data_IF_863606026903
#
_entry.id   IF_863606026903
#
_cell.length_a   1.000
_cell.length_b   1.000
_cell.length_c   1.000
_cell.angle_alpha   90.00
_cell.angle_beta   90.00
_cell.angle_gamma   90.00
#
_symmetry.space_group_name_H-M   'P 1'
#
loop_
_entity.id
_entity.type
_entity.pdbx_description
1 polymer ?
#
# COMPACT_ATOMS: atom_id res chain seq x y z
N UNK A 1 30.51 19.54 -1.46
CA UNK A 1 29.89 18.32 -1.26
C UNK A 1 30.54 18.12 0.37
N UNK A 2 31.56 18.15 0.73
CA UNK A 2 31.90 17.97 2.29
C UNK A 2 31.18 19.57 3.02
N UNK A 3 31.25 20.46 3.18
CA UNK A 3 30.51 21.49 3.66
C UNK A 3 28.92 21.38 3.80
N UNK A 4 28.36 21.07 2.55
CA UNK A 4 27.19 20.63 3.24
C UNK A 4 26.70 19.34 4.06
N UNK A 5 27.34 18.29 4.11
CA UNK A 5 27.25 17.28 5.21
C UNK A 5 27.77 17.99 6.26
N UNK A 6 28.41 19.35 6.62
CA UNK A 6 29.08 19.67 7.96
C UNK A 6 27.36 20.01 8.44
N UNK A 7 26.45 20.68 7.99
CA UNK A 7 25.43 21.71 8.01
C UNK A 7 24.17 20.41 9.09
N UNK A 8 23.94 20.47 10.32
CA UNK A 8 23.44 20.26 11.09
C UNK A 8 21.90 19.40 10.60
N UNK A 9 21.06 19.81 9.74
CA UNK A 9 19.55 20.13 9.10
C UNK A 9 20.04 18.78 8.26
N UNK A 10 21.35 18.53 7.43
CA UNK A 10 20.94 16.78 6.44
C UNK A 10 21.61 16.05 7.64
N UNK A 11 22.01 16.52 8.71
CA UNK A 11 22.20 15.56 9.69
C UNK A 11 21.59 14.36 9.85
N UNK A 12 20.42 14.75 10.61
CA UNK A 12 19.27 14.09 10.76
C UNK A 12 18.80 13.28 9.71
N UNK A 13 18.74 13.96 8.51
CA UNK A 13 17.91 13.48 7.34
C UNK A 13 18.62 11.73 6.44
N UNK A 14 20.47 12.21 6.92
CA UNK A 14 21.14 11.03 6.23
C UNK A 14 21.02 9.65 7.79
N UNK A 15 21.08 10.35 9.38
CA UNK A 15 20.83 9.32 9.74
C UNK A 15 19.57 8.40 9.83
N UNK A 16 18.45 8.76 9.36
CA UNK A 16 17.31 8.42 9.10
C UNK A 16 17.34 7.39 7.91
N UNK A 17 18.28 7.90 6.52
CA UNK A 17 18.64 7.24 5.31
C UNK A 17 19.38 5.98 6.14
N UNK A 18 20.38 5.84 6.49
CA UNK A 18 21.11 5.05 7.05
C UNK A 18 20.45 3.69 7.86
N UNK A 19 19.59 4.52 8.27
CA UNK A 19 18.78 3.22 9.60
C UNK A 19 17.81 2.81 8.61
N UNK A 20 17.49 3.23 7.52
CA UNK A 20 16.31 2.86 6.54
C UNK A 20 16.90 1.65 5.89
N UNK A 21 18.33 1.86 5.24
CA UNK A 21 19.25 1.60 4.44
C UNK A 21 19.84 -0.04 5.61
N UNK A 22 20.13 0.12 6.81
CA UNK A 22 20.43 -1.18 7.51
C UNK A 22 19.19 -2.09 7.98
N UNK A 23 17.74 -1.17 8.02
CA UNK A 23 16.27 -2.26 7.79
C UNK A 23 16.63 -3.16 6.50
N UNK A 24 16.61 -2.54 4.80
CA UNK A 24 16.70 -2.78 4.47
C UNK A 24 17.45 -4.39 3.92
N UNK A 25 18.82 -3.61 4.48
CA UNK A 25 19.71 -4.94 4.30
C UNK A 25 19.13 -6.24 5.33
N UNK A 26 18.90 -6.20 6.10
CA UNK A 26 18.13 -7.22 7.04
C UNK A 26 16.53 -8.02 6.78
N UNK A 27 16.19 -7.20 5.94
CA UNK A 27 15.60 -7.91 4.80
C UNK A 27 15.82 -8.46 3.90
N UNK A 28 16.75 -7.89 3.25
CA UNK A 28 17.59 -8.54 1.61
C UNK A 28 18.54 -10.54 2.47
N UNK A 29 18.33 -9.96 3.65
CA UNK A 29 19.49 -11.33 4.16
C UNK A 29 18.12 -12.23 4.64
N UNK A 30 17.30 -12.07 5.33
CA UNK A 30 16.00 -12.99 5.49
C UNK A 30 14.92 -13.43 4.14
N UNK A 31 15.13 -12.90 3.27
CA UNK A 31 14.42 -12.84 2.41
C UNK A 31 15.68 -14.26 1.05
N UNK A 32 16.95 -14.14 1.54
CA UNK A 32 17.76 -15.19 1.13
C UNK A 32 17.74 -16.18 1.82
N UNK A 33 17.11 -16.48 2.90
CA UNK A 33 16.66 -17.45 3.81
C UNK A 33 15.86 -18.44 3.72
N UNK A 34 16.07 -19.55 2.56
CA UNK A 34 15.02 -20.64 2.55
C UNK A 34 15.09 -21.51 3.21
N UNK A 35 13.74 -21.94 3.56
CA UNK A 35 13.03 -23.13 4.84
C UNK A 35 13.26 -24.56 4.22
N UNK A 36 12.79 -24.26 2.52
CA UNK A 36 12.66 -25.59 2.55
C UNK A 36 13.85 -25.66 0.92
N UNK A 37 14.51 -26.82 0.77
CA UNK A 37 15.43 -26.68 -0.32
C UNK A 37 14.54 -27.00 -1.32
N UNK A 38 15.32 -26.30 -2.69
CA UNK A 38 14.41 -25.85 -3.51
C UNK A 38 15.00 -26.87 -4.98
N UNK A 39 14.52 -27.94 -4.95
CA UNK A 39 14.76 -28.60 -6.41
C UNK A 39 13.93 -27.70 -7.52
N UNK A 40 14.77 -26.85 -9.04
CA UNK A 40 13.97 -26.52 -9.93
C UNK A 40 12.90 -27.10 -10.32
N UNK A 41 11.97 -26.09 -9.96
CA UNK A 41 10.36 -26.63 -10.67
C UNK A 41 9.73 -25.04 -11.12
N UNK A 42 9.79 -24.80 -12.50
CA UNK A 42 9.12 -23.65 -12.98
C UNK A 42 8.12 -23.86 -12.78
N UNK A 43 7.28 -23.02 -11.89
CA UNK A 43 5.70 -22.46 -11.60
C UNK A 43 5.44 -21.79 -12.86
N UNK A 44 4.78 -22.24 -13.53
CA UNK A 44 4.40 -22.27 -14.78
C UNK A 44 2.83 -21.44 -14.75
N UNK A 45 2.49 -21.01 -13.77
CA UNK A 45 0.85 -20.26 -14.11
C UNK A 45 0.43 -19.53 -13.08
N UNK A 46 1.53 -18.79 -12.25
CA UNK A 46 1.16 -17.81 -11.04
C UNK A 46 1.80 -16.68 -11.08
N UNK A 47 1.76 -15.69 -12.20
CA UNK A 47 2.29 -14.67 -12.45
C UNK A 47 2.22 -13.46 -11.49
N UNK A 48 0.39 -13.63 -11.76
CA UNK A 48 0.03 -12.42 -10.45
C UNK A 48 0.46 -12.92 -9.23
N UNK A 49 -0.13 -13.96 -8.33
CA UNK A 49 0.04 -14.28 -7.04
C UNK A 49 1.20 -13.83 -6.44
N UNK A 50 2.33 -14.34 -7.46
CA UNK A 50 3.80 -13.88 -7.03
C UNK A 50 4.23 -12.34 -7.22
N UNK A 51 3.05 -11.47 -8.03
CA UNK A 51 2.99 -9.96 -7.95
C UNK A 51 2.46 -9.60 -6.69
N UNK A 52 1.50 -9.63 -6.20
CA UNK A 52 0.31 -9.88 -5.17
C UNK A 52 1.23 -9.98 -3.87
N UNK A 53 1.74 -10.87 -3.82
CA UNK A 53 2.83 -10.91 -2.28
C UNK A 53 3.91 -10.26 -2.56
N UNK A 54 4.49 -10.13 -3.63
CA UNK A 54 5.59 -8.91 -3.56
C UNK A 54 5.05 -7.30 -3.37
N UNK A 55 3.91 -7.29 -3.78
CA UNK A 55 3.29 -5.78 -3.70
C UNK A 55 3.09 -5.65 -2.31
N UNK A 56 3.02 -6.77 -1.21
CA UNK A 56 2.86 -6.63 0.34
C UNK A 56 3.71 -7.35 1.17
N UNK A 57 5.32 -6.50 -0.20
CA UNK A 57 6.63 -6.90 0.79
C UNK A 57 6.92 -8.67 0.97
N UNK A 58 6.58 -9.59 0.66
CA UNK A 58 6.80 -10.47 0.53
C UNK A 58 7.47 -11.21 -0.43
N UNK A 59 8.10 -12.17 -1.05
CA UNK A 59 8.67 -12.82 -1.54
C UNK A 59 8.56 -14.58 -1.76
N UNK A 60 7.71 -15.21 -2.84
CA UNK A 60 7.69 -16.24 -2.89
C UNK A 60 7.90 -16.91 -3.69
N UNK A 61 9.24 -16.18 -4.46
CA UNK A 61 10.35 -17.16 -5.73
C UNK A 61 10.50 -18.46 -5.04
N UNK A 62 11.12 -18.15 -3.84
CA UNK A 62 11.38 -19.74 -2.62
C UNK A 62 10.76 -19.31 -0.95
N UNK A 63 10.61 -20.09 -0.66
CA UNK A 63 9.54 -20.99 0.77
C UNK A 63 10.81 -19.84 1.77
N UNK A 64 10.91 -18.73 2.00
CA UNK A 64 11.73 -18.13 3.21
C UNK A 64 10.81 -17.48 4.08
N UNK A 65 11.72 -16.93 4.91
CA UNK A 65 11.31 -16.35 6.01
C UNK A 65 9.82 -15.25 5.89
N UNK A 66 10.05 -14.43 5.17
CA UNK A 66 9.35 -13.26 4.95
C UNK A 66 8.49 -13.70 3.72
N UNK A 67 8.02 -15.12 3.28
CA UNK A 67 7.30 -15.17 2.29
C UNK A 67 5.94 -14.53 2.33
N UNK A 68 4.93 -14.28 3.83
CA UNK A 68 3.61 -13.82 3.73
C UNK A 68 4.17 -12.12 3.61
N UNK A 69 5.44 -11.75 3.93
CA UNK A 69 5.53 -9.85 3.67
C UNK A 69 4.75 -9.71 4.73
N UNK A 70 3.76 -8.37 4.40
CA UNK A 70 3.64 -7.63 5.23
C UNK A 70 1.68 -7.84 5.25
N UNK A 71 1.37 -8.85 4.10
CA UNK A 71 0.09 -9.24 3.95
C UNK A 71 -1.14 -8.96 5.22
N UNK A 72 -0.97 -10.05 6.30
CA UNK A 72 -1.59 -10.52 7.31
C UNK A 72 -1.74 -9.07 8.42
N UNK A 73 -0.49 -7.87 8.30
CA UNK A 73 -0.44 -6.91 8.73
C UNK A 73 -1.33 -5.66 8.16
N UNK A 74 -1.37 -6.20 6.55
CA UNK A 74 -2.24 -5.15 5.72
C UNK A 74 -3.38 -5.31 5.99
N UNK A 75 -4.24 -6.78 6.13
CA UNK A 75 -5.35 -7.35 6.33
C UNK A 75 -6.02 -6.65 7.32
N UNK A 76 -5.31 -6.79 8.64
CA UNK A 76 -5.54 -6.09 9.95
C UNK A 76 -5.83 -4.84 10.00
N UNK A 77 -5.22 -3.84 9.52
CA UNK A 77 -5.75 -2.67 9.06
C UNK A 77 -6.80 -2.27 8.95
N UNK A 78 -7.40 -3.27 7.90
CA UNK A 78 -8.03 -2.85 7.01
C UNK A 78 -9.07 -3.15 7.72
N UNK A 79 -9.14 -4.60 8.57
CA UNK A 79 -10.54 -4.92 9.48
C UNK A 79 -10.45 -3.65 10.65
N UNK A 80 -10.29 -3.42 11.31
CA UNK A 80 -9.55 -2.56 12.36
C UNK A 80 -10.25 -1.11 11.67
N UNK A 81 -9.92 -0.62 10.60
CA UNK A 81 -10.35 0.64 9.85
C UNK A 81 -12.24 0.54 9.50
N UNK A 82 -12.29 -0.72 9.28
CA UNK A 82 -13.57 -0.96 9.03
C UNK A 82 -14.26 -0.24 9.93
N UNK A 83 -14.21 -1.23 10.71
CA UNK A 83 -14.69 -1.32 12.33
C UNK A 83 -14.59 -0.03 13.21
N UNK A 84 -13.87 0.81 12.59
CA UNK A 84 -13.10 2.08 13.52
C UNK A 84 -14.19 3.07 12.98
N UNK A 85 -14.29 3.25 11.39
CA UNK A 85 -15.01 3.76 10.63
C UNK A 85 -16.74 3.69 11.10
N UNK A 86 -17.40 2.94 12.03
CA UNK A 86 -18.55 2.78 12.13
C UNK A 86 -18.56 3.58 13.42
N UNK A 87 -17.78 3.47 14.20
CA UNK A 87 -17.64 3.86 15.65
C UNK A 87 -16.07 5.32 15.63
N UNK A 88 -16.61 5.92 15.20
CA UNK A 88 -15.22 6.67 14.89
C UNK A 88 -15.20 7.79 15.96
N UNK A 89 -15.97 8.13 16.68
CA UNK A 89 -15.70 8.74 18.14
C UNK A 89 -15.19 8.20 19.08
N UNK A 90 -15.96 6.84 18.93
CA UNK A 90 -14.96 6.04 19.99
C UNK A 90 -13.43 5.71 19.81
N UNK A 91 -13.22 5.32 18.17
CA UNK A 91 -11.99 5.30 17.62
C UNK A 91 -10.52 6.41 18.53
N UNK A 92 -11.51 7.77 17.95
CA UNK A 92 -10.24 8.93 18.14
C UNK A 92 -10.31 9.00 20.07
N UNK A 93 -11.03 8.72 20.71
CA UNK A 93 -10.85 8.38 22.38
C UNK A 93 -9.90 7.16 22.62
N UNK A 94 -9.51 6.80 21.56
CA UNK A 94 -8.70 5.27 22.17
C UNK A 94 -7.08 5.64 22.18
N UNK A 95 -6.36 5.34 23.18
CA UNK A 95 -5.13 5.77 22.96
C UNK A 95 -3.62 5.40 22.34
N UNK A 96 -2.84 5.87 21.97
CA UNK A 96 -1.96 5.03 20.50
C UNK A 96 -1.76 3.55 21.26
N UNK A 97 -1.20 3.51 22.40
CA UNK A 97 -1.15 2.25 22.47
C UNK A 97 -1.63 1.02 22.66
N UNK A 98 -3.14 1.59 22.76
CA UNK A 98 -4.46 0.32 22.56
C UNK A 98 -4.79 0.10 20.92
N UNK A 99 -4.90 1.13 20.26
CA UNK A 99 -4.61 0.63 18.56
C UNK A 99 -3.65 -0.07 18.19
N UNK A 100 -2.34 0.12 18.84
CA UNK A 100 -0.81 -0.80 18.35
C UNK A 100 -1.27 -1.99 19.53
N UNK A 101 -1.31 -2.22 20.38
CA UNK A 101 -1.93 -3.83 20.65
C UNK A 101 -2.70 -4.47 20.34
N UNK A 102 -4.13 -3.80 19.78
CA UNK A 102 -5.57 -4.54 19.05
C UNK A 102 -4.94 -4.62 17.63
N UNK A 103 -4.09 -4.03 17.03
CA UNK A 103 -3.40 -4.39 15.61
C UNK A 103 -2.32 -5.47 16.05
N UNK A 104 -1.31 -5.68 16.87
CA UNK A 104 -1.08 -6.22 17.04
C UNK A 104 -1.56 -8.04 16.94
N UNK A 105 -2.10 -8.20 18.14
CA UNK A 105 -2.94 -8.99 18.11
C UNK A 105 -3.72 -9.81 16.75
N UNK A 106 -4.45 -9.24 16.26
CA UNK A 106 -4.91 -9.12 15.29
C UNK A 106 -4.17 -9.74 14.03
N UNK A 107 -3.23 -9.11 14.01
CA UNK A 107 -1.98 -9.21 13.15
C UNK A 107 -1.31 -10.98 12.98
N UNK A 108 -1.10 -11.37 14.14
CA UNK A 108 -0.87 -12.24 15.03
C UNK A 108 -1.70 -13.86 14.31
N UNK A 109 -3.06 -13.57 14.48
CA UNK A 109 -4.21 -13.80 14.67
C UNK A 109 -4.20 -14.64 12.80
N UNK A 110 -4.21 -13.07 12.22
CA UNK A 110 -3.79 -13.47 10.83
C UNK A 110 -3.06 -13.76 10.00
N UNK A 111 -1.86 -13.65 10.67
CA UNK A 111 -0.38 -14.57 10.11
C UNK A 111 -0.76 -16.10 10.46
N UNK A 112 -1.54 -16.22 11.47
CA UNK A 112 -1.63 -17.89 11.31
C UNK A 112 -2.45 -18.38 10.74
N UNK A 113 -3.33 -17.73 10.22
CA UNK A 113 -4.70 -18.28 9.39
C UNK A 113 -3.91 -18.04 7.68
N UNK A 114 -2.82 -16.88 7.41
CA UNK A 114 -2.70 -16.96 6.26
C UNK A 114 -1.44 -17.97 5.75
N UNK A 115 -0.53 -18.14 7.21
CA UNK A 115 0.48 -18.99 7.30
C UNK A 115 0.26 -20.76 6.40
N UNK A 116 -1.51 -20.92 7.30
CA UNK A 116 -1.71 -22.29 7.11
C UNK A 116 -2.27 -22.09 5.39
N UNK A 117 -2.82 -21.14 4.98
CA UNK A 117 -3.13 -21.26 3.32
C UNK A 117 -2.23 -21.34 2.58
N UNK A 118 -1.11 -20.76 2.77
CA UNK A 118 0.07 -20.57 1.88
C UNK A 118 0.84 -21.88 2.28
N UNK A 119 0.53 -22.62 3.08
CA UNK A 119 1.25 -23.98 3.48
C UNK A 119 0.69 -25.24 2.60
N UNK A 120 -0.65 -25.13 2.89
CA UNK A 120 -1.47 -25.99 2.25
C UNK A 120 -1.44 -26.27 0.97
N UNK A 121 -1.11 -24.75 -0.24
CA UNK A 121 -0.85 -24.21 -1.16
C UNK A 121 0.45 -25.41 -1.94
N UNK A 122 1.60 -24.87 -0.73
CA UNK A 122 2.53 -25.66 -0.86
C UNK A 122 2.38 -26.98 -0.74
N UNK A 123 2.10 -27.52 0.69
CA UNK A 123 2.10 -29.51 0.95
C UNK A 123 0.69 -29.69 -0.57
N UNK A 124 -0.29 -28.89 -0.85
CA UNK A 124 -1.01 -29.99 -2.07
C UNK A 124 0.25 -30.25 -3.15
N UNK A 125 1.18 -29.12 -3.43
CA UNK A 125 1.98 -29.19 -4.84
C UNK A 125 3.05 -29.98 -4.61
N UNK A 126 3.49 -30.79 -3.65
CA UNK A 126 4.52 -31.79 -3.15
C UNK A 126 5.74 -31.62 -2.95
N UNK A 127 5.27 -30.09 -2.26
CA UNK A 127 7.31 -29.30 -2.05
C UNK A 127 7.20 -29.32 -0.65
N UNK A 128 6.43 -29.93 0.45
CA UNK A 128 6.91 -29.81 1.86
C UNK A 128 6.26 -31.04 2.89
N UNK A 129 7.61 -31.60 3.05
CA UNK A 129 6.90 -32.71 3.87
C UNK A 129 6.01 -32.55 4.61
N UNK A 130 5.06 -33.26 4.97
CA UNK A 130 3.89 -33.31 5.73
C UNK A 130 4.29 -33.07 7.44
N UNK A 131 5.51 -33.31 7.54
CA UNK A 131 6.22 -33.62 8.85
C UNK A 131 6.42 -32.30 9.50
N UNK A 132 7.19 -31.38 8.79
CA UNK A 132 7.00 -30.30 9.17
C UNK A 132 6.35 -29.01 8.90
N UNK A 133 4.89 -29.30 9.30
CA UNK A 133 4.41 -28.32 8.72
C UNK A 133 3.99 -27.33 9.94
N UNK A 134 3.82 -27.68 11.29
CA UNK A 134 3.52 -26.55 12.18
C UNK A 134 5.10 -26.01 12.58
N UNK A 135 6.21 -26.27 12.55
CA UNK A 135 7.28 -25.63 12.44
C UNK A 135 7.35 -24.63 11.16
N UNK A 136 6.96 -24.85 10.32
CA UNK A 136 7.07 -24.04 8.86
C UNK A 136 6.06 -22.63 9.46
N UNK A 137 4.83 -23.08 9.76
CA UNK A 137 3.94 -21.93 10.44
C UNK A 137 4.23 -21.56 11.35
N UNK A 138 5.11 -21.58 11.94
CA UNK A 138 5.99 -20.89 13.34
C UNK A 138 6.89 -20.20 12.73
N UNK A 139 7.63 -20.34 11.89
CA UNK A 139 8.85 -19.77 11.40
C UNK A 139 8.22 -19.05 10.33
N UNK A 140 7.10 -18.68 9.43
CA UNK A 140 6.25 -17.91 8.45
C UNK A 140 5.70 -16.52 9.64
N UNK A 141 4.87 -17.21 10.69
CA UNK A 141 4.68 -16.06 11.67
C UNK A 141 5.27 -15.64 12.48
N UNK A 142 6.55 -16.12 13.18
CA UNK A 142 8.00 -14.90 13.91
C UNK A 142 8.51 -13.95 11.73
N UNK A 143 8.05 -14.73 10.61
CA UNK A 143 9.13 -13.72 9.94
C UNK A 143 8.10 -12.68 10.20
N UNK A 144 6.59 -13.15 9.95
CA UNK A 144 5.84 -11.84 9.31
C UNK A 144 5.65 -10.75 11.04
N UNK A 145 5.73 -11.12 12.07
CA UNK A 145 5.96 -10.52 13.19
C UNK A 145 7.01 -9.59 13.33
N UNK A 146 7.98 -9.93 12.85
CA UNK A 146 9.77 -9.87 12.82
C UNK A 146 9.39 -8.70 11.31
N UNK A 147 9.12 -8.63 10.43
CA UNK A 147 9.39 -7.76 9.37
C UNK A 147 8.11 -6.19 9.72
N UNK A 148 6.90 -6.83 10.51
CA UNK A 148 6.34 -5.89 10.93
C UNK A 148 6.82 -4.73 12.05
N UNK A 149 7.56 -5.22 12.73
CA UNK A 149 8.60 -5.03 13.55
C UNK A 149 9.38 -4.30 13.23
N UNK A 150 10.06 -4.37 12.09
CA UNK A 150 10.80 -3.66 11.04
C UNK A 150 10.67 -2.86 10.69
N UNK A 151 9.26 -2.64 10.33
CA UNK A 151 8.25 -1.69 9.62
C UNK A 151 8.19 -0.39 10.21
N UNK A 152 7.81 -0.84 11.74
CA UNK A 152 7.52 0.37 12.87
C UNK A 152 8.79 0.75 13.32
N UNK A 153 9.60 0.49 13.16
CA UNK A 153 10.80 0.56 13.72
C UNK A 153 11.43 1.33 12.53
N UNK A 154 11.18 1.19 11.46
CA UNK A 154 11.64 2.19 10.00
C UNK A 154 11.09 3.58 10.11
N UNK A 155 9.41 3.34 10.51
CA UNK A 155 8.52 4.49 10.66
C UNK A 155 9.19 5.46 12.02
N UNK A 156 9.29 5.11 12.84
CA UNK A 156 10.23 5.81 13.84
C UNK A 156 11.49 6.90 13.57
N UNK A 157 12.19 5.70 13.36
CA UNK A 157 14.05 5.81 13.34
C UNK A 157 14.36 6.09 11.58
N UNK A 158 13.73 5.67 10.40
CA UNK A 158 13.93 5.60 9.41
C UNK A 158 12.72 6.55 8.29
N UNK A 159 12.79 6.34 7.17
CA UNK A 159 11.79 7.36 6.28
C UNK A 159 10.71 6.03 5.65
N UNK A 160 9.71 6.54 5.72
CA UNK A 160 8.64 5.84 4.96
C UNK A 160 8.00 4.91 5.45
N UNK A 161 8.15 4.60 6.45
CA UNK A 161 7.75 3.04 7.74
C UNK A 161 8.10 1.87 6.93
N UNK A 162 6.84 0.94 6.42
CA UNK A 162 6.73 0.06 5.31
C UNK A 162 7.35 0.65 4.31
N UNK A 163 6.96 1.35 3.60
CA UNK A 163 6.95 1.45 1.88
C UNK A 163 8.50 0.88 1.63
N UNK A 164 9.55 1.16 2.27
CA UNK A 164 10.82 1.07 1.61
C UNK A 164 10.77 -0.71 1.11
N UNK A 165 10.47 -1.28 2.61
CA UNK A 165 10.54 -2.75 2.29
C UNK A 165 9.74 -3.31 0.93
N UNK A 166 8.26 -2.96 0.69
CA UNK A 166 7.81 -3.24 -0.15
C UNK A 166 8.30 -2.86 -1.56
N UNK A 167 8.48 -1.46 -1.66
CA UNK A 167 9.63 -1.03 -2.92
C UNK A 167 10.48 -2.17 -3.33
N UNK A 168 11.61 -3.00 -2.18
CA UNK A 168 12.59 -3.30 -2.60
C UNK A 168 12.49 -5.08 -3.05
N UNK A 169 11.01 -5.86 -2.46
CA UNK A 169 10.13 -6.82 -2.85
C UNK A 169 10.01 -6.75 -3.90
N UNK A 170 9.14 -5.62 -4.87
CA UNK A 170 9.10 -5.02 -5.91
C UNK A 170 9.74 -5.38 -6.91
N UNK A 171 10.89 -4.50 -6.92
CA UNK A 171 11.96 -4.44 -7.56
C UNK A 171 12.78 -5.59 -7.43
N UNK A 172 13.00 -6.80 -6.74
CA UNK A 172 13.20 -8.22 -6.39
C UNK A 172 12.31 -8.56 -7.18
N UNK A 173 11.49 -9.06 -7.18
CA UNK A 173 10.08 -9.59 -8.04
C UNK A 173 10.23 -9.54 -9.61
N UNK A 174 10.18 -8.01 -9.70
CA UNK A 174 10.67 -7.67 -11.05
C UNK A 174 12.20 -8.02 -12.03
N UNK A 175 13.27 -8.39 -10.88
CA UNK A 175 14.68 -9.54 -11.13
C UNK A 175 14.23 -10.40 -11.71
N UNK A 176 13.45 -10.89 -11.23
CA UNK A 176 13.50 -11.99 -11.24
C UNK A 176 12.39 -13.23 -12.07
N UNK A 177 12.23 -11.90 -13.07
CA UNK A 177 10.42 -12.31 -13.91
C UNK A 177 11.58 -12.21 -15.22
N UNK A 178 11.70 -13.55 -15.60
CA UNK A 178 11.79 -14.23 -17.18
C UNK A 178 11.16 -13.51 -18.02
N UNK A 179 11.22 -12.15 -19.14
CA UNK A 179 11.11 -12.05 -20.26
C UNK A 179 11.42 -12.77 -20.69
N UNK A 180 10.58 -13.23 -21.14
CA UNK A 180 10.89 -14.36 -22.82
C UNK A 180 10.56 -13.37 -23.57
N UNK A 181 11.03 -13.91 -24.80
CA UNK A 181 11.19 -13.52 -26.23
C UNK A 181 10.02 -12.76 -26.96
N UNK A 182 9.78 -11.96 -27.01
CA UNK A 182 8.55 -10.98 -27.35
C UNK A 182 8.47 -11.17 -28.52
N UNK A 183 7.58 -12.01 -28.84
CA UNK A 183 7.58 -12.50 -30.64
C UNK A 183 6.17 -11.58 -31.34
N UNK A 184 6.39 -10.65 -30.83
CA UNK A 184 5.31 -9.35 -30.98
C UNK A 184 5.74 -8.42 -32.25
N UNK A 185 5.54 -7.78 -33.17
CA UNK A 185 5.64 -7.13 -34.21
C UNK A 185 5.93 -5.77 -33.20
N UNK A 186 7.04 -5.37 -33.57
CA UNK A 186 7.99 -4.05 -33.00
C UNK A 186 6.55 -2.82 -32.73
N UNK A 187 6.01 -2.47 -33.27
CA UNK A 187 4.86 -1.53 -33.70
C UNK A 187 3.90 -1.72 -32.13
N UNK A 188 3.80 -3.36 -31.90
CA UNK A 188 2.99 -3.34 -30.56
C UNK A 188 3.72 -3.39 -29.40
N UNK A 189 5.28 -3.42 -29.27
CA UNK A 189 5.64 -3.58 -27.94
C UNK A 189 5.68 -1.83 -27.79
N UNK A 190 5.99 -1.11 -29.27
CA UNK A 190 6.41 0.50 -28.68
C UNK A 190 4.92 1.02 -28.49
N UNK A 191 3.50 0.54 -29.23
CA UNK A 191 2.61 0.89 -28.30
C UNK A 191 2.34 1.32 -27.06
N UNK A 192 2.91 -0.68 -26.51
CA UNK A 192 3.17 -0.78 -25.12
C UNK A 192 3.54 0.03 -24.29
N UNK A 193 4.80 0.34 -24.77
CA UNK A 193 5.38 1.42 -24.05
C UNK A 193 4.59 2.55 -23.67
N UNK A 194 4.64 3.24 -25.11
CA UNK A 194 4.04 4.46 -24.76
C UNK A 194 3.12 4.32 -23.85
N UNK A 195 2.27 3.73 -24.23
CA UNK A 195 1.22 3.18 -23.01
C UNK A 195 1.17 3.18 -21.61
N UNK A 196 2.40 2.93 -21.12
CA UNK A 196 3.04 2.94 -19.95
C UNK A 196 3.54 4.07 -19.58
N UNK A 197 4.31 4.51 -20.24
CA UNK A 197 4.68 6.09 -19.86
C UNK A 197 3.60 6.82 -19.86
N UNK A 198 2.40 6.90 -20.19
CA UNK A 198 1.06 7.88 -20.38
C UNK A 198 0.47 7.40 -19.21
N UNK A 199 0.22 6.14 -18.56
CA UNK A 199 -0.36 5.97 -17.36
C UNK A 199 0.31 6.31 -16.08
N UNK A 200 2.09 6.22 -16.07
CA UNK A 200 2.95 6.69 -15.29
C UNK A 200 2.65 8.16 -15.12
N UNK A 201 3.10 9.14 -16.20
CA UNK A 201 2.43 10.72 -16.16
C UNK A 201 1.09 11.09 -15.82
N UNK A 202 0.15 10.50 -15.85
CA UNK A 202 -1.29 10.75 -15.75
C UNK A 202 -1.39 10.77 -14.41
N UNK A 203 -0.64 9.60 -13.75
CA UNK A 203 -0.59 8.67 -12.05
C UNK A 203 0.63 10.24 -11.57
N UNK A 204 1.16 10.10 -12.12
CA UNK A 204 2.00 11.58 -11.73
C UNK A 204 1.31 12.80 -11.50
N UNK A 205 0.52 12.97 -12.13
CA UNK A 205 -0.32 14.58 -12.47
C UNK A 205 -1.04 14.37 -10.81
N UNK A 206 -1.90 12.93 -11.00
CA UNK A 206 -3.15 12.79 -10.16
C UNK A 206 -2.27 13.13 -8.64
N UNK A 207 -1.45 12.20 -8.47
CA UNK A 207 -0.63 12.75 -6.99
C UNK A 207 -0.08 13.80 -6.51
N UNK A 208 0.12 14.75 -8.20
CA UNK A 208 0.53 16.55 -7.50
C UNK A 208 -0.88 17.24 -6.92
N UNK A 209 -1.50 16.45 -7.70
CA UNK A 209 -3.53 17.57 -7.96
C UNK A 209 -3.75 17.72 -6.91
N UNK A 210 -4.14 19.01 -6.17
CA UNK A 210 -4.23 19.46 -4.84
C UNK A 210 -5.76 20.00 -5.00
N UNK A 211 -6.78 19.88 -4.35
CA UNK A 211 -8.52 20.40 -4.19
C UNK A 211 -7.73 21.61 -3.15
N UNK A 212 -7.95 22.76 -3.07
CA UNK A 212 -8.07 24.05 -2.25
C UNK A 212 -9.27 24.41 -2.21
N UNK A 213 -9.61 24.26 -1.08
CA UNK A 213 -11.02 24.76 -0.49
C UNK A 213 -10.73 26.07 0.74
N UNK A 214 -11.26 27.41 0.11
CA UNK A 214 -10.67 28.59 0.84
C UNK A 214 -11.70 28.55 1.90
N UNK A 215 -10.89 29.15 2.91
CA UNK A 215 -11.54 29.80 4.22
C UNK A 215 -11.09 30.70 4.66
N UNK A 216 -11.89 31.35 5.70
CA UNK A 216 -11.97 32.70 6.59
C UNK A 216 -10.78 32.72 7.53
N UNK A 217 -9.54 32.77 8.03
CA UNK A 217 -8.90 32.95 9.06
C UNK A 217 -9.24 33.97 9.87
N UNK A 218 -10.21 33.73 11.01
CA UNK A 218 -9.76 35.45 12.19
C UNK A 218 -8.40 35.63 12.22
N UNK A 219 -7.77 34.78 12.92
CA UNK A 219 -6.21 35.32 13.29
C UNK A 219 -5.48 35.88 12.39
N UNK A 220 -5.72 35.85 10.91
CA UNK A 220 -5.15 36.46 10.46
C UNK A 220 -5.62 37.13 9.23
N UNK A 221 -6.48 37.63 9.52
CA UNK A 221 -7.12 38.60 8.88
C UNK A 221 -6.55 40.16 8.40
N UNK A 222 -6.05 40.40 9.47
CA UNK A 222 -4.94 41.60 9.28
C UNK A 222 -3.49 41.56 8.85
N UNK A 223 -2.74 40.33 8.49
CA UNK A 223 -1.03 40.01 8.63
C UNK A 223 -1.15 40.53 6.44
N UNK A 224 -2.41 39.60 5.98
CA UNK A 224 -1.51 39.90 4.42
C UNK A 224 -2.90 39.38 3.68
N UNK A 225 -2.75 40.14 2.42
CA UNK A 225 -3.88 39.78 1.24
C UNK A 225 -3.53 38.57 1.12
N UNK A 226 -3.44 36.82 1.64
CA UNK A 226 -3.44 35.78 1.62
C UNK A 226 -4.50 35.12 1.86
N UNK A 227 -5.43 34.49 1.09
CA UNK A 227 -6.91 34.01 1.13
C UNK A 227 -6.24 32.51 1.41
N UNK A 228 -6.27 32.48 2.80
CA UNK A 228 -5.95 31.32 3.44
C UNK A 228 -7.10 29.69 2.54
N UNK A 229 -6.66 28.46 2.33
CA UNK A 229 -7.13 27.49 2.02
C UNK A 229 -6.90 26.26 2.69
N UNK A 230 -7.49 25.30 2.65
CA UNK A 230 -7.58 23.70 2.94
C UNK A 230 -7.17 22.63 2.02
N UNK A 231 -6.17 22.30 1.98
CA UNK A 231 -5.52 21.53 0.81
C UNK A 231 -5.99 20.17 0.89
N UNK A 232 -6.68 19.40 0.37
CA UNK A 232 -6.61 18.03 -0.63
C UNK A 232 -6.22 17.56 -1.27
N UNK A 233 -5.70 16.36 -1.33
CA UNK A 233 -4.91 15.40 -2.42
C UNK A 233 -6.17 14.81 -3.25
N UNK A 234 -6.09 14.99 -4.29
CA UNK A 234 -7.40 13.90 -5.14
C UNK A 234 -7.47 11.98 -4.65
N UNK A 235 -6.12 11.94 -4.41
CA UNK A 235 -6.38 10.71 -3.65
C UNK A 235 -5.25 10.94 -2.38
N UNK A 236 -5.63 10.50 -1.21
CA UNK A 236 -5.23 10.77 0.05
C UNK A 236 -4.42 9.99 0.09
N UNK A 237 -5.53 8.61 -0.15
CA UNK A 237 -4.89 7.09 0.20
C UNK A 237 -4.22 6.46 -0.44
N UNK A 238 -3.96 6.87 -2.03
CA UNK A 238 -3.03 6.43 -3.04
C UNK A 238 -2.41 5.51 -3.10
N UNK A 239 -1.48 5.04 -3.11
CA UNK A 239 -0.40 3.95 -2.44
C UNK A 239 -0.71 3.33 -1.76
N UNK A 240 -1.23 3.11 -0.70
CA UNK A 240 -1.51 2.73 0.73
C UNK A 240 -3.12 1.64 0.37
N UNK A 241 -3.87 2.28 -0.66
CA UNK A 241 -4.82 1.84 -1.31
C UNK A 241 -4.74 0.32 -2.42
N UNK A 242 -3.61 0.58 -2.66
CA UNK A 242 -3.46 0.01 -3.89
C UNK A 242 -2.52 -1.98 -2.86
N UNK A 243 -1.80 -1.37 -1.90
CA UNK A 243 -1.30 -2.47 -1.29
C UNK A 243 -2.26 -3.09 -0.44
N UNK A 244 -3.30 -2.39 0.12
CA UNK A 244 -4.20 -2.79 1.38
C UNK A 244 -5.32 -4.27 0.10
N UNK A 245 -5.40 -3.51 -1.28
CA UNK A 245 -6.68 -4.37 -2.22
C UNK A 245 -5.81 -5.43 -2.21
N UNK A 246 -4.56 -5.56 -3.13
CA UNK A 246 -4.40 -6.74 -3.51
C UNK A 246 -4.32 -7.75 -2.35
N UNK A 247 -3.59 -7.00 -0.70
CA UNK A 247 -3.79 -7.62 0.47
C UNK A 247 -5.26 -8.06 0.46
N UNK A 248 -6.15 -7.76 0.65
CA UNK A 248 -7.45 -7.59 0.90
C UNK A 248 -8.38 -9.17 -0.37
N UNK A 249 -7.71 -8.76 -1.67
CA UNK A 249 -7.99 -9.90 -2.46
C UNK A 249 -7.28 -11.02 -2.34
N UNK A 250 -6.30 -11.22 -1.63
CA UNK A 250 -5.66 -12.30 -1.58
C UNK A 250 -5.85 -13.05 -0.81
N UNK A 251 -6.31 -12.55 0.24
CA UNK A 251 -7.23 -12.93 1.74
C UNK A 251 -8.70 -13.63 1.19
N UNK A 252 -9.44 -13.05 0.30
CA UNK A 252 -10.55 -13.47 0.40
C UNK A 252 -10.46 -14.53 -0.77
N UNK A 253 -9.42 -14.90 -1.47
CA UNK A 253 -9.27 -15.94 -2.33
C UNK A 253 -8.52 -16.73 -1.42
N UNK A 254 -8.01 -17.03 -0.48
CA UNK A 254 -7.52 -18.05 0.21
C UNK A 254 -8.73 -17.87 1.07
N UNK A 255 -9.45 -17.36 1.71
CA UNK A 255 -10.58 -17.70 2.43
C UNK A 255 -11.71 -18.58 1.83
N UNK A 256 -11.92 -17.79 0.46
CA UNK A 256 -13.24 -19.13 -0.19
C UNK A 256 -12.68 -20.39 -0.60
N UNK A 257 -10.88 -20.07 -0.52
CA UNK A 257 -10.36 -21.77 -1.39
C UNK A 257 -10.95 -22.88 0.14
N UNK A 258 -10.13 -21.83 1.51
CA UNK A 258 -10.64 -22.90 2.22
C UNK A 258 -11.95 -23.31 2.91
N UNK A 259 -12.42 -22.08 2.89
CA UNK A 259 -14.11 -22.11 3.12
C UNK A 259 -14.92 -24.05 1.86
N UNK A 260 -14.64 -23.47 0.78
CA UNK A 260 -15.36 -24.67 -0.56
C UNK A 260 -14.39 -26.26 -0.19
N UNK A 261 -13.16 -26.23 0.34
CA UNK A 261 -12.20 -27.38 0.62
C UNK A 261 -12.72 -28.34 1.63
N UNK A 262 -13.46 -27.49 2.75
CA UNK A 262 -14.07 -28.16 3.62
C UNK A 262 -15.52 -28.50 3.15
N UNK A 263 -16.15 -28.06 2.14
CA UNK A 263 -17.33 -28.40 1.96
C UNK A 263 -17.35 -29.66 0.98
N UNK A 264 -16.32 -29.66 0.00
CA UNK A 264 -16.00 -30.58 -1.19
C UNK A 264 -15.03 -30.96 -1.23
N UNK A 265 -14.46 -32.60 -1.16
CA UNK A 265 -12.89 -33.14 -1.05
C UNK A 265 -12.51 -32.93 -2.60
N UNK A 266 -13.50 -32.54 -3.80
CA UNK A 266 -12.59 -32.76 -4.91
C UNK A 266 -13.18 -31.69 -5.88
N UNK A 267 -12.68 -30.33 -5.48
CA UNK A 267 -12.47 -29.33 -6.20
C UNK A 267 -11.37 -29.38 -6.42
N UNK A 268 -10.74 -29.50 -8.12
CA UNK A 268 -9.51 -29.31 -8.41
C UNK A 268 -9.15 -27.57 -8.12
N UNK A 269 -7.89 -27.42 -7.74
CA UNK A 269 -7.04 -26.83 -6.94
C UNK A 269 -7.20 -25.03 -7.81
N UNK A 270 -7.39 -25.16 -8.79
CA UNK A 270 -7.85 -23.76 -9.94
C UNK A 270 -9.15 -23.61 -9.69
N UNK A 271 -9.77 -22.84 -8.89
CA UNK A 271 -10.92 -21.86 -8.79
C UNK A 271 -10.29 -20.80 -9.56
N UNK A 272 -11.23 -21.11 -11.56
CA UNK A 272 -10.93 -19.98 -12.41
C UNK A 272 -11.25 -18.59 -12.45
N UNK A 273 -12.47 -18.87 -11.53
CA UNK A 273 -13.14 -17.64 -11.47
C UNK A 273 -12.55 -16.05 -10.43
N UNK A 274 -11.70 -16.43 -9.30
CA UNK A 274 -10.85 -15.92 -8.82
C UNK A 274 -9.65 -15.42 -9.49
N UNK A 275 -9.08 -15.74 -10.62
CA UNK A 275 -7.87 -15.75 -10.88
C UNK A 275 -7.93 -14.49 -11.86
N UNK A 276 -6.57 -13.41 -12.27
CA UNK A 276 -6.71 -12.38 -13.29
C UNK A 276 -6.78 -12.76 -14.46
N UNK A 277 -6.62 -14.17 -14.56
CA UNK A 277 -6.90 -14.51 -16.04
C UNK A 277 -8.33 -14.95 -16.40
N UNK A 278 -9.26 -14.51 -15.11
CA UNK A 278 -11.07 -14.42 -15.55
C UNK A 278 -11.55 -12.75 -15.07
N UNK A 279 -12.72 -12.63 -15.68
CA UNK A 279 -13.28 -10.86 -16.05
C UNK A 279 -13.69 -11.18 -14.78
N UNK A 280 -14.28 -12.10 -13.74
CA UNK A 280 -14.82 -11.94 -13.11
C UNK A 280 -13.74 -11.70 -11.45
N UNK A 281 -12.81 -12.27 -11.61
CA UNK A 281 -11.59 -11.88 -10.70
C UNK A 281 -10.94 -10.52 -11.08
N UNK A 282 -11.07 -10.09 -12.05
CA UNK A 282 -10.32 -8.85 -12.45
C UNK A 282 -10.98 -7.65 -11.48
N UNK A 283 -12.70 -8.16 -12.08
CA UNK A 283 -13.30 -7.13 -11.38
C UNK A 283 -14.30 -6.68 -9.77
N UNK A 284 -13.57 -8.26 -9.54
CA UNK A 284 -13.53 -8.19 -7.98
C UNK A 284 -12.70 -7.46 -7.18
N UNK A 285 -11.70 -7.69 -8.22
CA UNK A 285 -10.35 -6.77 -7.66
C UNK A 285 -10.38 -5.31 -7.45
N UNK A 286 -10.85 -4.94 -8.89
CA UNK A 286 -11.36 -3.44 -8.58
C UNK A 286 -12.35 -2.62 -7.87
N UNK A 287 -13.37 -3.55 -7.80
CA UNK A 287 -14.83 -3.91 -6.51
C UNK A 287 -14.36 -3.42 -5.48
N UNK A 288 -13.23 -4.57 -4.67
CA UNK A 288 -12.10 -4.19 -3.61
C UNK A 288 -11.49 -3.15 -3.43
N UNK A 289 -10.83 -2.96 -4.43
CA UNK A 289 -9.84 -1.59 -4.42
C UNK A 289 -10.47 0.04 -4.27
N UNK A 290 -11.91 -0.16 -5.03
CA UNK A 290 -13.01 1.06 -4.87
C UNK A 290 -13.28 1.45 -3.59
N UNK A 291 -13.84 0.07 -3.26
CA UNK A 291 -14.26 0.19 -2.00
C UNK A 291 -13.51 0.64 -0.35
N UNK A 292 -12.34 -0.03 -0.90
CA UNK A 292 -11.40 0.29 0.28
C UNK A 292 -10.67 1.35 0.28
N UNK A 293 -10.50 2.13 -0.99
CA UNK A 293 -9.82 3.44 -1.37
C UNK A 293 -11.08 4.54 -1.04
N UNK A 294 -12.14 4.40 -1.19
CA UNK A 294 -13.08 5.19 -0.49
C UNK A 294 -12.78 5.68 1.08
N UNK A 295 -13.11 4.31 1.49
CA UNK A 295 -13.43 3.94 3.25
C UNK A 295 -11.88 4.66 3.90
N UNK A 296 -10.90 4.72 2.95
CA UNK A 296 -9.40 5.08 3.32
C UNK A 296 -9.47 6.26 3.53
N UNK A 297 -9.97 6.92 2.19
CA UNK A 297 -9.77 8.30 1.91
C UNK A 297 -10.26 8.90 2.54
N UNK A 298 -11.82 8.58 2.88
CA UNK A 298 -11.96 9.23 3.97
C UNK A 298 -12.13 8.80 5.31
N UNK A 299 -11.36 8.02 5.95
CA UNK A 299 -10.76 7.79 7.14
C UNK A 299 -9.27 8.79 7.15
N UNK A 300 -8.67 9.05 6.42
CA UNK A 300 -7.40 9.89 6.54
C UNK A 300 -8.14 10.94 6.36
N UNK A 301 -9.18 11.75 5.47
CA UNK A 301 -9.33 13.15 5.67
C UNK A 301 -10.01 13.69 6.64
N UNK A 302 -10.82 12.77 7.28
CA UNK A 302 -11.60 12.94 8.82
C UNK A 302 -12.20 14.24 9.16
N UNK A 303 -13.38 14.42 8.24
CA UNK A 303 -14.01 15.86 8.20
C UNK A 303 -14.59 16.25 9.76
N UNK A 304 -14.97 14.92 10.14
CA UNK A 304 -15.65 15.38 11.84
C UNK A 304 -14.29 16.04 12.17
N UNK A 305 -13.53 15.68 12.77
CA UNK A 305 -11.95 16.05 13.26
C UNK A 305 -11.88 17.63 12.99
N UNK A 306 -11.66 17.55 11.92
CA UNK A 306 -11.50 19.11 10.88
C UNK A 306 -12.41 20.01 11.52
N UNK A 307 -13.73 19.88 11.39
CA UNK A 307 -14.68 20.28 10.91
C UNK A 307 -14.68 20.97 12.94
N UNK A 308 -14.19 20.18 13.96
CA UNK A 308 -14.04 20.40 15.47
C UNK A 308 -12.96 21.46 15.56
N UNK A 309 -11.81 21.21 14.89
CA UNK A 309 -10.18 21.93 14.68
C UNK A 309 -10.96 23.51 14.44
N UNK A 310 -11.94 23.64 12.93
CA UNK A 310 -12.39 24.78 12.28
C UNK A 310 -13.12 25.40 13.28
N UNK A 311 -13.78 25.19 14.28
CA UNK A 311 -14.82 25.73 15.14
C UNK A 311 -13.76 26.27 16.54
N UNK A 312 -12.81 25.22 17.12
CA UNK A 312 -12.25 25.62 17.89
C UNK A 312 -11.00 26.79 17.44
N UNK A 313 -10.88 26.80 16.25
CA UNK A 313 -9.74 27.99 16.20
C UNK A 313 -10.39 29.27 15.22
N UNK A 314 -12.25 29.45 15.51
CA UNK A 314 -12.60 30.50 15.00
C UNK A 314 -12.44 30.72 13.34
N UNK A 315 -12.38 29.73 12.83
CA UNK A 315 -12.19 29.37 11.18
C UNK A 315 -13.47 29.53 10.73
N UNK A 316 -13.86 29.80 9.72
CA UNK A 316 -15.10 29.57 8.63
C UNK A 316 -15.03 29.55 7.45
N UNK A 317 -15.87 28.58 6.32
CA UNK A 317 -16.41 28.98 5.15
C UNK A 317 -17.54 29.90 4.69
N UNK A 318 -16.98 30.84 3.49
CA UNK A 318 -18.01 31.94 3.85
C UNK A 318 -19.43 31.51 2.96
N UNK A 319 -20.46 31.79 3.80
CA UNK A 319 -22.09 31.18 3.45
C UNK A 319 -21.91 29.88 4.61
N UNK A 320 -21.37 29.48 4.85
CA UNK A 320 -21.62 28.50 5.78
C UNK A 320 -21.49 28.48 7.76
N UNK A 321 -22.37 28.04 8.12
CA UNK A 321 -22.63 28.22 9.45
C UNK A 321 -21.80 27.36 10.03
N UNK A 322 -20.88 27.98 11.25
CA UNK A 322 -19.43 26.76 11.93
C UNK A 322 -20.78 25.69 12.69
N UNK A 323 -19.93 24.57 13.13
CA UNK A 323 -20.13 23.99 13.86
C UNK A 323 -21.02 22.25 12.43
N UNK A 324 -21.93 21.87 12.80
CA UNK A 324 -23.03 20.95 12.38
C UNK A 324 -22.99 20.71 10.46
N UNK A 325 -22.96 22.48 9.96
CA UNK A 325 -23.09 22.78 8.74
C UNK A 325 -21.81 22.60 7.95
N UNK A 326 -20.69 23.45 8.71
CA UNK A 326 -19.25 22.93 8.15
C UNK A 326 -19.00 21.91 8.15
N UNK A 327 -19.19 20.58 8.85
CA UNK A 327 -19.28 19.41 8.76
C UNK A 327 -19.59 18.48 7.92
N UNK A 328 -21.19 19.00 7.17
CA UNK A 328 -21.81 18.52 6.56
C UNK A 328 -21.43 19.09 4.67
N UNK A 329 -20.35 20.17 5.05
CA UNK A 329 -20.19 21.16 3.64
C UNK A 329 -18.77 20.11 3.34
N UNK A 330 -17.63 20.15 4.66
CA UNK A 330 -16.90 19.39 3.86
C UNK A 330 -16.93 18.07 4.12
N UNK A 331 -17.89 17.44 3.90
CA UNK A 331 -18.47 15.71 3.82
C UNK A 331 -18.76 15.69 2.78
N UNK A 332 -19.73 16.61 2.00
CA UNK A 332 -19.64 16.51 0.53
C UNK A 332 -18.89 17.12 -0.55
N UNK A 333 -17.92 17.83 0.08
CA UNK A 333 -16.28 17.94 -1.04
C UNK A 333 -15.66 17.13 -0.55
N UNK A 334 -15.22 16.35 0.62
CA UNK A 334 -14.26 14.82 0.32
C UNK A 334 -14.83 13.88 -0.31
N UNK A 335 -16.69 13.59 -0.29
CA UNK A 335 -16.94 12.86 -0.74
C UNK A 335 -16.45 12.98 -2.36
N UNK A 336 -16.65 14.38 -3.15
CA UNK A 336 -16.85 14.20 -4.76
C UNK A 336 -15.12 14.21 -4.75
N UNK A 337 -14.29 14.54 -3.89
CA UNK A 337 -12.64 14.53 -4.02
C UNK A 337 -12.14 12.75 -4.34
N UNK A 338 -12.78 12.39 -3.04
CA UNK A 338 -12.36 11.03 -2.92
C UNK A 338 -13.10 9.70 -4.01
N UNK A 339 -14.30 10.04 -4.84
CA UNK A 339 -15.12 9.53 -6.19
C UNK A 339 -13.92 9.46 -6.79
N UNK A 340 -13.87 10.83 -7.65
CA UNK A 340 -13.28 11.09 -8.36
C UNK A 340 -11.62 10.71 -8.58
N UNK A 341 -10.77 10.93 -7.46
CA UNK A 341 -9.10 10.37 -7.65
C UNK A 341 -9.68 8.60 -7.29
N UNK A 342 -10.35 8.19 -7.26
CA UNK A 342 -10.58 6.78 -6.81
C UNK A 342 -11.04 6.05 -8.04
N UNK A 343 -11.78 6.83 -9.09
CA UNK A 343 -12.49 6.22 -10.25
C UNK A 343 -11.21 6.52 -11.11
N UNK A 344 -10.46 7.52 -11.63
CA UNK A 344 -9.23 7.77 -12.29
C UNK A 344 -8.42 6.30 -11.74
N UNK A 345 -7.81 6.41 -10.70
CA UNK A 345 -6.58 5.07 -10.52
C UNK A 345 -7.38 3.80 -10.55
N UNK A 346 -8.64 3.40 -10.22
CA UNK A 346 -9.05 2.05 -10.81
C UNK A 346 -8.95 2.20 -12.28
N UNK A 347 -9.44 3.25 -13.07
CA UNK A 347 -9.19 3.11 -14.39
C UNK A 347 -7.99 2.62 -14.93
N UNK A 348 -7.18 3.43 -14.24
CA UNK A 348 -5.56 3.34 -14.87
C UNK A 348 -5.14 1.86 -14.65
N UNK A 349 -5.34 1.22 -13.46
CA UNK A 349 -5.08 -0.36 -13.16
C UNK A 349 -5.88 -1.41 -13.52
N UNK A 350 -7.27 -0.56 -13.98
CA UNK A 350 -8.01 -1.66 -14.73
C UNK A 350 -8.19 -2.29 -16.07
N UNK A 351 -7.55 -0.76 -17.24
CA UNK A 351 -7.27 -0.98 -18.37
C UNK A 351 -5.88 -2.38 -18.74
N UNK A 352 -5.09 -1.87 -18.37
CA UNK A 352 -3.74 -3.00 -18.17
C UNK A 352 -4.64 -4.32 -17.95
N UNK A 353 -4.95 -4.52 -16.68
CA UNK A 353 -5.63 -6.09 -16.11
C UNK A 353 -6.54 -6.25 -17.08
N UNK A 354 -7.53 -5.59 -17.89
CA UNK A 354 -8.70 -6.05 -18.56
C UNK A 354 -7.95 -6.04 -19.81
N UNK A 355 -6.87 -5.43 -20.30
CA UNK A 355 -5.79 -5.83 -21.55
C UNK A 355 -5.61 -7.46 -21.71
N UNK A 356 -5.16 -7.68 -20.51
CA UNK A 356 -4.40 -9.30 -20.35
C UNK A 356 -5.37 -10.03 -21.10
N UNK A 357 -7.01 -9.91 -20.59
CA UNK A 357 -7.59 -11.14 -20.87
C UNK A 357 -8.00 -11.00 -22.92
N UNK A 358 -7.76 -10.15 -23.54
CA UNK A 358 -7.33 -10.02 -25.02
C UNK A 358 -6.23 -10.19 -25.57
N UNK A 359 -5.22 -10.31 -24.89
CA UNK A 359 -3.39 -10.65 -24.87
C UNK A 359 -3.07 -11.44 -24.51
N UNK A 360 -3.54 -13.25 -24.11
CA UNK A 360 -3.16 -13.52 -22.78
C UNK A 360 -1.55 -14.07 -23.15
N UNK A 361 -0.87 -13.35 -24.34
CA UNK A 361 0.56 -13.85 -24.67
C UNK A 361 1.25 -12.80 -24.30
N UNK A 362 0.86 -11.50 -23.99
CA UNK A 362 1.36 -10.76 -22.86
C UNK A 362 0.90 -10.03 -21.36
N UNK A 363 0.74 -11.43 -21.27
CA UNK A 363 0.16 -11.12 -19.89
C UNK A 363 1.23 -10.90 -18.65
N UNK A 364 2.51 -11.28 -19.08
CA UNK A 364 3.57 -11.06 -18.26
C UNK A 364 4.11 -9.80 -18.34
N UNK A 365 4.39 -9.25 -19.30
CA UNK A 365 4.66 -7.85 -19.95
C UNK A 365 3.87 -6.71 -19.30
N UNK A 366 2.16 -7.08 -19.11
CA UNK A 366 1.34 -6.29 -18.58
C UNK A 366 1.56 -6.35 -17.10
N UNK A 367 1.38 -7.44 -16.43
CA UNK A 367 1.87 -7.23 -15.12
C UNK A 367 3.49 -6.79 -14.56
N UNK A 368 3.78 -6.61 -15.53
CA UNK A 368 5.42 -6.18 -15.34
C UNK A 368 5.13 -4.54 -15.28
N UNK A 369 4.54 -4.20 -16.30
CA UNK A 369 3.99 -2.73 -16.32
C UNK A 369 2.60 -2.21 -14.98
N UNK A 370 1.93 -3.38 -14.50
CA UNK A 370 1.32 -2.85 -13.39
C UNK A 370 2.22 -2.63 -11.89
N UNK A 371 3.22 -3.47 -11.94
CA UNK A 371 3.87 -3.65 -11.03
C UNK A 371 5.02 -1.93 -10.89
N UNK A 372 5.49 -1.97 -12.18
CA UNK A 372 6.11 -0.46 -12.24
C UNK A 372 5.39 0.73 -11.79
N UNK A 373 3.87 0.47 -12.33
CA UNK A 373 2.91 1.44 -11.60
C UNK A 373 2.97 1.83 -10.03
N UNK A 374 2.86 0.10 -9.48
CA UNK A 374 2.88 0.54 -7.98
C UNK A 374 4.30 0.47 -7.57
N UNK A 375 5.36 0.43 -8.21
CA UNK A 375 6.46 1.06 -7.43
C UNK A 375 6.80 2.33 -7.85
N UNK A 376 6.43 3.26 -8.92
CA UNK A 376 6.41 4.17 -9.15
C UNK A 376 5.56 4.85 -8.28
N UNK A 377 4.33 4.92 -8.01
CA UNK A 377 3.62 5.43 -6.72
C UNK A 377 4.23 5.19 -5.45
N UNK A 378 4.79 4.27 -4.90
CA UNK A 378 5.29 4.13 -3.81
C UNK A 378 6.14 5.04 -3.87
N UNK A 379 6.88 5.48 -4.81
CA UNK A 379 8.57 6.11 -4.57
C UNK A 379 8.26 7.60 -4.86
N UNK A 380 7.16 8.47 -5.10
CA UNK A 380 6.32 9.35 -5.06
C UNK A 380 6.01 9.80 -3.54
N UNK A 381 5.20 8.65 -3.01
CA UNK A 381 5.08 8.93 -1.18
C UNK A 381 6.55 8.31 0.26
N UNK A 382 7.91 7.61 -0.94
CA UNK A 382 8.46 8.00 -0.13
C UNK A 382 9.17 9.13 -0.50
N UNK A 383 9.63 9.97 -1.83
CA UNK A 383 9.68 11.30 -2.17
C UNK A 383 8.99 12.49 -0.95
N UNK A 384 7.67 12.50 -0.59
CA UNK A 384 7.37 13.26 -0.52
C UNK A 384 7.56 13.50 1.08
N UNK A 385 7.65 12.05 1.77
CA UNK A 385 8.01 12.12 2.91
C UNK A 385 9.35 12.11 3.54
N UNK A 386 10.14 12.45 2.85
CA UNK A 386 11.84 12.77 2.58
C UNK A 386 11.90 14.37 2.41
N UNK A 387 10.94 14.84 1.27
CA UNK A 387 10.39 16.25 1.20
C UNK A 387 9.86 16.81 2.81
N UNK A 388 8.72 16.32 3.05
CA UNK A 388 8.37 16.66 4.65
C UNK A 388 9.18 17.39 5.47
N UNK A 389 10.25 16.14 5.91
CA UNK A 389 11.37 16.07 6.65
C UNK A 389 12.45 17.54 6.61
N UNK A 390 12.42 17.37 5.48
CA UNK A 390 13.25 18.91 4.47
C UNK A 390 12.45 20.08 4.87
N UNK A 391 11.08 19.97 5.08
CA UNK A 391 10.52 21.64 5.05
C UNK A 391 10.61 22.08 7.17
N UNK A 392 10.77 20.89 7.78
CA UNK A 392 10.61 21.15 9.35
C UNK A 392 12.30 22.22 9.06
N UNK A 393 13.39 21.19 8.65
CA UNK A 393 14.93 22.50 8.31
C UNK A 393 14.95 23.40 8.17
N UNK A 394 13.66 24.24 7.10
CA UNK A 394 13.84 25.41 6.74
C UNK A 394 13.24 26.81 7.87
N UNK A 395 12.90 26.25 8.41
CA UNK A 395 11.93 27.41 9.41
C UNK A 395 13.01 27.54 10.72
N UNK A 396 14.43 26.38 11.03
CA UNK A 396 15.07 26.49 11.65
C UNK A 396 15.95 27.79 11.91
N UNK A 397 16.38 28.16 10.55
CA UNK A 397 17.30 29.47 10.77
C UNK A 397 16.52 30.94 10.68
N UNK A 398 15.49 30.86 10.65
CA UNK A 398 14.79 31.83 11.24
C UNK A 398 14.09 32.37 12.91
N UNK A 399 14.00 31.16 12.97
CA UNK A 399 13.85 31.04 14.86
C UNK A 399 15.26 31.28 15.34
N UNK A 400 17.16 30.53 14.84
CA UNK A 400 17.82 30.90 15.48
C UNK A 400 18.26 32.46 15.25
N UNK A 401 17.93 32.89 14.14
CA UNK A 401 17.96 34.61 14.25
C UNK A 401 17.42 35.39 15.40
N UNK A 402 16.66 34.62 16.12
CA UNK A 402 15.63 35.58 17.15
C UNK A 402 16.29 35.18 18.58
N UNK A 403 17.31 34.02 18.74
CA UNK A 403 17.85 33.74 20.16
C UNK A 403 19.18 33.77 19.58
#
# INVERSE_FOLDING_TARGET
>A
MLKLLQQYEYKIIYKRMLYTCFILFIYILGTNISIVSYNDMQVKHESFFKIAISNMGGDVNTLNIFTLGLGPWLTSMIILMLISYRNMDKYMKQTSLEKHYKERILTLILSVIQSYFVIHEYVSKERVHQDNIYLTILILVTGTMLLVWLADKNSRYGIAGPMPIVMVSIIKSMMHQKMEYIDASHIVIALLIILVIITLFILLFIELVEVRIPYIDLMNVSATNMKSYLSWKVNPAGSITLMMSISAFVFLKSGIHFILSMFNKSISDDMPMLTFDSPVGISVYLVIQMLLGYFLSRFLINTKQKSKDFLKSGNYFSGVKPGKDTERYLNYQARCVCWFGLALVTVIIGIPLYFTLFVPHLSTEIYFSVQLIVLVYISINIAETIRTYLYFDKYKPFLNQYW
#
